data_IF_339626259616
#
_entry.id   IF_339626259616
#
_cell.length_a   1.000
_cell.length_b   1.000
_cell.length_c   1.000
_cell.angle_alpha   90.00
_cell.angle_beta   90.00
_cell.angle_gamma   90.00
#
_symmetry.space_group_name_H-M   'P 1'
#
loop_
_entity.id
_entity.type
_entity.pdbx_description
1 polymer ?
#
# COMPACT_ATOMS: atom_id res chain seq x y z
N UNK A 1 11.51 18.54 -52.50
CA UNK A 1 11.75 18.39 -50.84
C UNK A 1 13.22 18.18 -51.32
N UNK A 2 14.32 19.03 -50.97
CA UNK A 2 15.33 18.68 -51.83
C UNK A 2 16.70 17.36 -50.69
N UNK A 3 16.56 16.41 -51.70
CA UNK A 3 17.37 15.48 -51.28
C UNK A 3 18.84 15.94 -49.98
N UNK A 4 19.37 16.71 -50.24
CA UNK A 4 19.98 17.12 -48.90
C UNK A 4 19.43 17.46 -47.58
N UNK A 5 18.37 17.64 -47.72
CA UNK A 5 17.20 18.22 -46.41
C UNK A 5 16.87 16.94 -46.23
N UNK A 6 16.71 16.29 -46.67
CA UNK A 6 16.46 14.59 -46.45
C UNK A 6 17.41 13.91 -45.60
N UNK A 7 18.52 14.09 -46.60
CA UNK A 7 19.89 13.33 -46.10
C UNK A 7 20.78 13.95 -44.31
N UNK A 8 20.14 15.63 -44.06
CA UNK A 8 20.38 16.63 -43.22
C UNK A 8 19.94 15.90 -41.82
N UNK A 9 18.31 16.02 -42.06
CA UNK A 9 17.39 15.19 -41.15
C UNK A 9 17.55 14.23 -40.25
N UNK A 10 18.21 12.99 -41.68
CA UNK A 10 18.36 11.39 -41.24
C UNK A 10 19.74 11.48 -40.54
N UNK A 11 20.73 12.36 -40.41
CA UNK A 11 21.65 12.66 -40.01
C UNK A 11 21.50 12.90 -38.30
N UNK A 12 20.72 14.14 -38.43
CA UNK A 12 19.98 14.69 -36.91
C UNK A 12 19.43 13.33 -36.10
N UNK A 13 18.99 12.82 -36.67
CA UNK A 13 17.90 11.93 -35.98
C UNK A 13 18.61 10.57 -36.01
N UNK A 14 20.50 10.42 -36.87
CA UNK A 14 21.24 9.35 -36.25
C UNK A 14 22.23 9.81 -35.17
N UNK A 15 22.51 11.01 -34.96
CA UNK A 15 23.25 11.26 -33.51
C UNK A 15 22.11 11.28 -32.35
N UNK A 16 21.12 11.52 -32.75
CA UNK A 16 20.10 11.69 -31.39
C UNK A 16 20.01 10.12 -30.74
N UNK A 17 20.27 9.03 -31.54
CA UNK A 17 20.07 8.02 -30.93
C UNK A 17 21.94 7.57 -30.29
N UNK A 18 22.61 8.09 -30.32
CA UNK A 18 23.85 8.21 -29.14
C UNK A 18 23.98 9.06 -27.99
N UNK A 19 22.99 9.39 -27.65
CA UNK A 19 23.13 9.74 -26.42
C UNK A 19 23.32 8.55 -25.52
N UNK A 20 24.07 8.29 -25.18
CA UNK A 20 24.18 7.38 -24.13
C UNK A 20 23.68 8.14 -23.10
N UNK A 21 21.90 6.94 -22.65
CA UNK A 21 20.96 7.47 -21.61
C UNK A 21 22.30 7.32 -20.49
N UNK A 22 22.70 8.19 -19.93
CA UNK A 22 23.06 8.89 -18.52
C UNK A 22 21.64 8.84 -17.47
N UNK A 23 21.62 7.50 -16.77
CA UNK A 23 21.34 7.33 -15.52
C UNK A 23 21.04 8.36 -14.39
N UNK A 24 20.28 9.01 -13.61
CA UNK A 24 20.71 10.31 -12.88
C UNK A 24 19.96 9.49 -11.34
N UNK A 25 20.23 9.65 -10.33
CA UNK A 25 19.56 9.48 -9.00
C UNK A 25 18.27 10.07 -8.83
N UNK A 26 17.76 10.87 -9.11
CA UNK A 26 16.79 11.77 -9.00
C UNK A 26 15.70 11.21 -10.22
N UNK A 27 16.26 10.53 -11.42
CA UNK A 27 15.37 9.71 -12.73
C UNK A 27 15.25 8.92 -12.19
N UNK A 28 15.89 7.79 -11.10
CA UNK A 28 15.57 6.85 -10.52
C UNK A 28 14.20 6.77 -9.78
N UNK A 29 14.87 7.92 -8.54
CA UNK A 29 13.63 7.74 -7.62
C UNK A 29 12.48 8.12 -7.90
N UNK A 30 12.38 8.94 -9.03
CA UNK A 30 10.87 9.69 -10.01
C UNK A 30 10.24 8.36 -10.82
N UNK A 31 10.72 7.69 -11.27
CA UNK A 31 10.41 6.57 -11.75
C UNK A 31 10.10 5.60 -11.33
N UNK A 32 10.41 5.13 -10.19
CA UNK A 32 10.51 3.83 -9.33
C UNK A 32 8.95 4.57 -8.90
N UNK A 33 8.84 5.74 -7.93
CA UNK A 33 7.96 6.43 -7.57
C UNK A 33 6.54 6.10 -8.55
N UNK A 34 6.64 6.70 -10.17
CA UNK A 34 5.77 6.65 -10.98
C UNK A 34 5.31 4.93 -10.89
N UNK A 35 6.12 4.23 -10.88
CA UNK A 35 5.73 3.07 -11.64
C UNK A 35 5.74 2.18 -10.49
N UNK A 36 6.00 2.13 -9.37
CA UNK A 36 5.85 1.23 -7.71
C UNK A 36 4.70 1.01 -7.88
N UNK A 37 4.01 -0.33 -7.87
CA UNK A 37 2.71 -0.38 -7.40
C UNK A 37 2.24 -0.05 -6.14
N UNK A 38 2.56 0.43 -5.04
CA UNK A 38 2.12 1.07 -3.91
C UNK A 38 1.87 2.15 -4.31
N UNK A 39 1.87 3.07 -5.58
CA UNK A 39 1.27 4.49 -6.01
C UNK A 39 0.11 3.95 -6.12
N UNK A 40 -0.67 2.87 -6.61
CA UNK A 40 -2.12 2.92 -6.90
C UNK A 40 -3.16 2.55 -5.67
N UNK A 41 -2.44 2.22 -4.54
CA UNK A 41 -2.98 2.19 -2.89
C UNK A 41 -3.41 3.42 -2.59
N UNK A 42 -2.94 4.72 -3.16
CA UNK A 42 -3.24 6.35 -2.98
C UNK A 42 -4.88 6.29 -3.33
N UNK A 43 -5.34 6.07 -4.53
CA UNK A 43 -6.56 5.88 -4.54
C UNK A 43 -7.84 5.12 -4.41
N UNK A 44 -7.05 4.42 -3.93
CA UNK A 44 -7.87 3.11 -3.30
C UNK A 44 -7.93 3.15 -1.98
N UNK A 45 -6.88 4.10 -0.88
CA UNK A 45 -7.91 4.51 0.29
C UNK A 45 -8.26 5.80 -0.05
N UNK A 46 -8.34 6.63 -1.19
CA UNK A 46 -9.49 7.88 -1.30
C UNK A 46 -10.95 7.04 -1.72
N UNK A 47 -10.73 6.00 -2.03
CA UNK A 47 -12.28 5.82 -2.87
C UNK A 47 -12.58 4.66 -1.80
N UNK A 48 -12.15 4.21 -0.79
CA UNK A 48 -12.48 3.39 0.68
C UNK A 48 -13.50 4.46 1.59
N UNK A 49 -12.23 5.21 1.56
CA UNK A 49 -12.59 6.69 2.74
C UNK A 49 -14.18 7.17 2.15
N UNK A 50 -13.67 7.15 0.57
CA UNK A 50 -15.35 7.91 0.00
C UNK A 50 -16.93 6.97 0.71
N UNK A 51 -16.56 6.10 0.03
CA UNK A 51 -17.50 4.72 0.67
C UNK A 51 -18.09 4.20 1.66
N UNK A 52 -17.08 4.42 2.68
CA UNK A 52 -17.32 4.20 4.38
C UNK A 52 -18.07 5.66 4.73
N UNK A 53 -17.59 6.99 4.14
CA UNK A 53 -18.20 7.98 4.11
C UNK A 53 -19.27 7.88 4.41
N UNK A 54 -20.04 7.53 3.06
CA UNK A 54 -21.21 7.54 2.58
C UNK A 54 -22.18 6.50 3.15
N UNK A 55 -21.65 5.41 3.19
CA UNK A 55 -22.34 4.17 4.22
C UNK A 55 -22.27 4.68 5.57
N UNK A 56 -21.43 5.30 6.50
CA UNK A 56 -21.83 6.46 7.42
C UNK A 56 -22.64 6.74 7.94
N UNK A 57 -23.16 7.56 6.74
CA UNK A 57 -24.14 8.83 6.17
C UNK A 57 -25.65 8.01 6.25
N UNK A 58 -25.64 6.63 5.69
CA UNK A 58 -26.97 5.91 5.72
C UNK A 58 -27.62 5.77 6.82
N UNK A 59 -26.73 5.97 7.90
CA UNK A 59 -27.84 5.95 9.20
C UNK A 59 -28.54 6.65 9.52
N UNK A 60 -28.55 7.65 9.13
CA UNK A 60 -30.06 8.49 9.08
C UNK A 60 -30.89 8.06 8.19
N UNK A 61 -30.70 6.66 7.38
CA UNK A 61 -31.90 7.02 6.61
C UNK A 61 -33.20 5.54 7.22
N UNK A 62 -34.44 6.04 6.78
CA UNK A 62 -34.98 5.70 7.11
C UNK A 62 -35.57 3.75 7.14
N UNK A 63 -35.02 2.80 7.99
CA UNK A 63 -34.52 1.23 7.66
C UNK A 63 -36.39 0.50 7.96
N UNK A 64 -36.23 0.24 6.34
CA UNK A 64 -37.99 -1.08 6.48
C UNK A 64 -36.94 -2.36 6.82
N UNK A 65 -37.99 -3.10 7.57
CA UNK A 65 -37.39 -4.80 8.15
C UNK A 65 -39.07 -5.03 7.73
N UNK A 66 -39.21 -6.16 6.94
CA UNK A 66 -40.50 -7.01 7.07
C UNK A 66 -40.00 -8.68 8.05
N UNK A 67 -40.58 -9.08 8.72
CA UNK A 67 -40.22 -10.31 9.55
C UNK A 67 -41.77 -10.82 9.45
N UNK A 68 -41.29 -12.15 8.95
CA UNK A 68 -42.29 -13.11 9.63
C UNK A 68 -42.20 -14.35 10.49
N UNK A 69 -43.09 -14.42 11.88
CA UNK A 69 -42.82 -15.72 12.36
C UNK A 69 -44.10 -16.62 12.44
N UNK A 70 -43.64 -17.99 12.24
CA UNK A 70 -44.44 -18.94 13.20
C UNK A 70 -44.03 -19.66 14.16
N UNK A 71 -45.08 -19.64 15.11
CA UNK A 71 -44.60 -20.44 16.60
C UNK A 71 -45.62 -21.76 16.57
N UNK A 72 -45.21 -22.85 17.04
CA UNK A 72 -45.78 -23.58 17.78
C UNK A 72 -45.63 -23.60 19.41
N UNK A 73 -46.74 -23.65 19.99
CA UNK A 73 -46.18 -23.91 21.34
C UNK A 73 -47.02 -25.45 21.90
N UNK A 74 -46.29 -26.00 23.07
CA UNK A 74 -47.07 -27.00 23.55
C UNK A 74 -47.99 -26.97 24.12
N UNK A 75 -48.12 -25.71 25.06
CA UNK A 75 -49.00 -25.11 26.30
C UNK A 75 -49.70 -23.63 25.78
N UNK A 76 -50.65 -23.35 26.16
CA UNK A 76 -51.22 -22.01 25.84
C UNK A 76 -51.75 -21.06 27.02
N UNK A 77 -51.29 -19.89 27.23
CA UNK A 77 -51.61 -18.91 28.01
C UNK A 77 -53.02 -19.17 28.36
N UNK A 78 -53.78 -19.19 29.62
CA UNK A 78 -55.18 -19.45 30.25
C UNK A 78 -55.40 -18.32 31.28
N UNK A 79 -56.28 -18.18 31.42
CA UNK A 79 -56.69 -16.99 32.46
C UNK A 79 -56.90 -17.87 33.62
N UNK A 80 -56.21 -17.99 34.44
CA UNK A 80 -56.89 -18.65 35.89
C UNK A 80 -57.94 -18.18 36.88
N UNK A 81 -58.74 -17.61 36.63
CA UNK A 81 -60.06 -17.26 36.63
C UNK A 81 -61.53 -17.89 36.09
N UNK A 82 -62.09 -19.04 36.42
CA UNK A 82 -63.17 -19.37 35.94
C UNK A 82 -64.23 -18.78 36.30
N UNK A 83 -65.54 -18.16 35.32
CA UNK A 83 -66.13 -16.79 35.41
C UNK A 83 -67.76 -17.52 34.96
N UNK A 84 -68.49 -17.92 35.74
CA UNK A 84 -69.68 -18.37 35.41
C UNK A 84 -70.95 -17.86 34.26
N UNK A 85 -70.59 -18.70 33.72
CA UNK A 85 -71.13 -17.94 32.82
C UNK A 85 -70.57 -17.19 31.11
N UNK A 86 -69.24 -17.40 31.47
CA UNK A 86 -68.52 -16.57 30.38
C UNK A 86 -67.72 -17.20 30.16
N UNK A 87 -67.53 -17.83 28.88
CA UNK A 87 -66.84 -18.50 28.02
C UNK A 87 -65.48 -17.66 27.31
N UNK A 88 -64.24 -17.85 27.81
CA UNK A 88 -63.23 -17.31 28.00
C UNK A 88 -62.18 -17.68 26.66
N UNK A 89 -62.20 -17.83 25.69
CA UNK A 89 -61.53 -17.43 24.34
C UNK A 89 -59.67 -18.11 24.64
N UNK A 90 -59.64 -18.81 24.55
CA UNK A 90 -57.89 -19.49 24.80
C UNK A 90 -56.94 -19.16 23.39
N UNK A 91 -55.77 -18.46 23.16
CA UNK A 91 -55.05 -18.38 22.53
C UNK A 91 -54.55 -19.87 21.84
N UNK A 92 -54.44 -19.89 20.23
CA UNK A 92 -54.21 -20.75 19.65
C UNK A 92 -52.49 -21.21 20.24
N UNK A 93 -52.22 -22.74 19.48
CA UNK A 93 -51.26 -23.09 20.16
C UNK A 93 -50.50 -22.65 19.06
N UNK A 94 -50.77 -22.39 17.44
CA UNK A 94 -49.75 -22.23 16.25
C UNK A 94 -50.24 -20.61 16.23
N UNK A 95 -49.53 -19.95 15.96
CA UNK A 95 -49.39 -18.67 15.97
C UNK A 95 -48.53 -18.29 14.79
N UNK A 96 -48.73 -17.61 13.80
CA UNK A 96 -48.68 -16.69 12.46
C UNK A 96 -48.81 -15.02 12.48
N UNK A 97 -47.36 -14.60 12.34
CA UNK A 97 -47.19 -13.09 12.24
C UNK A 97 -46.53 -13.05 10.80
N UNK A 98 -46.71 -11.47 10.59
CA UNK A 98 -45.69 -11.09 9.75
C UNK A 98 -46.01 -9.88 10.30
N UNK A 99 -45.06 -8.67 10.24
CA UNK A 99 -44.80 -7.66 10.79
C UNK A 99 -43.71 -7.01 10.03
N UNK A 100 -44.43 -5.78 9.43
CA UNK A 100 -43.65 -4.26 9.02
C UNK A 100 -43.54 -3.36 9.63
N UNK A 101 -41.76 -3.23 10.13
CA UNK A 101 -41.20 -1.84 10.66
C UNK A 101 -40.69 -0.79 9.80
N UNK A 102 -40.92 0.19 10.40
CA UNK A 102 -40.17 1.19 10.12
C UNK A 102 -39.31 1.89 11.37
N UNK A 103 -38.18 2.00 11.35
CA UNK A 103 -36.83 2.65 12.22
C UNK A 103 -36.57 3.97 11.44
N UNK A 104 -36.35 4.50 12.08
CA UNK A 104 -35.83 6.16 11.48
C UNK A 104 -35.02 6.55 12.92
N UNK A 105 -33.27 6.90 12.99
CA UNK A 105 -32.56 7.78 13.87
C UNK A 105 -32.80 8.62 13.81
N UNK A 106 -33.52 9.71 14.66
CA UNK A 106 -33.57 11.30 14.90
C UNK A 106 -32.75 12.24 14.94
N UNK A 107 -32.06 11.37 16.23
CA UNK A 107 -30.78 11.98 17.15
C UNK A 107 -29.81 10.72 17.57
N UNK A 108 -28.84 10.49 17.39
CA UNK A 108 -27.84 9.69 17.72
C UNK A 108 -26.42 9.83 18.85
N UNK A 109 -26.80 11.06 19.01
CA UNK A 109 -25.87 11.50 20.29
C UNK A 109 -25.17 11.99 19.41
N UNK A 110 -24.79 11.80 18.17
CA UNK A 110 -23.38 12.22 17.29
C UNK A 110 -22.50 10.90 16.99
N UNK A 111 -22.86 9.83 17.07
CA UNK A 111 -22.41 8.53 16.99
C UNK A 111 -22.14 8.49 15.23
N UNK A 112 -23.01 8.86 14.24
CA UNK A 112 -22.58 8.86 12.88
C UNK A 112 -21.52 10.11 12.51
N UNK A 113 -21.70 10.91 13.21
CA UNK A 113 -20.86 11.88 12.69
C UNK A 113 -19.26 11.95 13.11
N UNK A 114 -19.50 10.97 14.75
CA UNK A 114 -18.05 10.98 15.02
C UNK A 114 -17.82 9.65 14.55
N UNK A 115 -17.91 8.39 13.67
CA UNK A 115 -17.91 7.46 12.98
C UNK A 115 -17.28 8.10 11.22
N UNK A 116 -18.21 9.35 11.11
CA UNK A 116 -17.62 9.46 9.91
C UNK A 116 -16.11 10.64 9.81
N UNK A 117 -16.01 11.20 11.74
CA UNK A 117 -14.75 12.30 11.53
C UNK A 117 -13.94 10.53 11.95
N UNK A 118 -14.18 9.38 12.44
CA UNK A 118 -12.98 8.70 12.50
C UNK A 118 -12.60 7.90 11.21
N UNK A 119 -13.44 7.89 10.56
CA UNK A 119 -13.07 7.09 9.33
C UNK A 119 -12.33 8.25 8.28
N UNK A 120 -12.39 9.56 7.84
CA UNK A 120 -11.51 10.25 7.98
C UNK A 120 -10.14 10.45 8.44
N UNK A 121 -10.21 10.35 9.21
CA UNK A 121 -8.89 10.41 10.55
C UNK A 121 -7.87 8.91 10.16
N UNK A 122 -8.89 8.09 10.14
CA UNK A 122 -7.99 6.33 10.07
C UNK A 122 -7.64 6.42 8.39
N UNK A 123 -8.28 6.94 8.05
CA UNK A 123 -8.12 6.96 6.20
C UNK A 123 -6.58 8.15 5.84
N UNK A 124 -6.64 9.30 6.77
CA UNK A 124 -5.47 10.18 6.68
C UNK A 124 -4.20 9.19 7.45
N UNK A 125 -4.54 8.36 8.53
CA UNK A 125 -3.56 7.82 9.14
C UNK A 125 -2.98 6.78 7.76
N UNK A 126 -3.90 6.02 7.10
CA UNK A 126 -3.31 4.59 5.95
C UNK A 126 -2.82 5.91 4.78
N UNK A 127 -2.70 7.21 4.63
CA UNK A 127 -2.40 7.85 3.64
C UNK A 127 -1.21 8.32 3.85
N UNK A 128 -0.32 8.88 5.48
CA UNK A 128 0.57 8.90 5.60
C UNK A 128 1.49 7.69 5.86
N UNK A 129 1.04 6.72 6.42
CA UNK A 129 1.38 5.21 6.58
C UNK A 129 2.22 4.74 4.55
N UNK A 130 1.34 5.23 3.89
CA UNK A 130 1.82 4.96 2.62
C UNK A 130 2.52 6.07 1.98
N UNK A 131 3.06 7.52 2.54
CA UNK A 131 3.74 8.46 2.37
C UNK A 131 5.28 7.79 2.89
N UNK A 132 5.05 7.42 4.23
CA UNK A 132 6.03 5.93 5.00
C UNK A 132 7.09 5.78 3.94
N UNK A 133 6.07 4.71 3.37
CA UNK A 133 6.02 3.45 2.62
C UNK A 133 7.04 4.35 1.40
N UNK A 134 6.13 5.00 1.12
CA UNK A 134 7.04 5.52 -0.44
C UNK A 134 8.48 6.24 0.01
N UNK A 135 8.86 6.91 1.13
CA UNK A 135 9.52 7.21 1.51
C UNK A 135 10.69 6.13 1.95
N UNK A 136 10.74 5.25 2.31
CA UNK A 136 11.27 3.84 1.97
C UNK A 136 11.81 3.05 0.82
N UNK A 137 10.81 3.71 -0.07
CA UNK A 137 11.77 3.35 -1.35
C UNK A 137 12.62 4.30 -1.72
N UNK A 138 12.94 5.38 -1.49
CA UNK A 138 13.65 6.11 -1.84
C UNK A 138 15.19 5.94 -1.36
N UNK A 139 14.89 4.98 -0.25
CA UNK A 139 17.00 4.57 0.72
C UNK A 139 16.90 3.17 -0.40
N UNK A 140 16.16 2.50 -0.66
CA UNK A 140 16.32 1.39 -1.97
C UNK A 140 16.78 1.38 -3.25
N UNK A 141 16.25 2.75 -3.82
CA UNK A 141 16.89 2.98 -4.81
C UNK A 141 18.22 3.48 -4.58
N UNK A 142 18.04 4.73 -4.01
CA UNK A 142 19.71 4.64 -3.03
C UNK A 142 20.29 3.82 -2.75
N UNK A 143 20.88 3.05 -2.15
CA UNK A 143 21.53 1.73 -2.17
C UNK A 143 21.42 0.88 -3.13
N UNK A 144 20.84 0.69 -3.85
CA UNK A 144 20.97 0.08 -5.35
C UNK A 144 21.94 0.74 -6.20
N UNK A 145 21.53 2.24 -6.40
CA UNK A 145 22.39 3.48 -7.48
C UNK A 145 23.39 3.28 -7.02
N UNK A 146 23.84 4.01 -5.81
CA UNK A 146 25.34 3.53 -4.87
C UNK A 146 26.15 2.23 -5.07
N UNK A 147 25.56 1.32 -4.91
CA UNK A 147 25.83 -0.06 -4.95
C UNK A 147 26.54 -0.28 -6.61
N UNK A 148 25.43 -0.13 -7.42
CA UNK A 148 26.20 -0.06 -8.81
C UNK A 148 27.12 0.79 -9.18
N UNK A 149 27.83 1.75 -8.59
CA UNK A 149 28.34 3.48 -8.54
C UNK A 149 29.58 2.35 -7.88
N UNK A 150 29.43 2.05 -6.81
CA UNK A 150 30.44 0.87 -6.21
C UNK A 150 31.48 0.30 -6.71
N UNK A 151 30.55 -1.12 -7.64
CA UNK A 151 31.00 -1.92 -8.16
C UNK A 151 31.64 -1.69 -9.45
N UNK A 152 31.43 -0.60 -10.44
CA UNK A 152 31.99 0.27 -11.54
C UNK A 152 33.40 0.45 -10.99
N UNK A 153 33.25 1.56 -9.83
CA UNK A 153 34.71 1.46 -9.71
C UNK A 153 35.72 0.58 -9.31
N UNK A 154 35.01 -0.75 -8.52
CA UNK A 154 36.00 -1.35 -8.37
C UNK A 154 36.27 -2.61 -9.36
N UNK A 155 35.20 -2.27 -10.63
CA UNK A 155 35.65 -2.75 -11.64
C UNK A 155 36.93 -2.34 -12.14
N UNK A 156 37.30 -0.99 -11.90
CA UNK A 156 37.90 -0.08 -12.61
C UNK A 156 39.66 -0.53 -12.33
N UNK A 157 39.28 -0.69 -10.86
CA UNK A 157 40.26 -0.61 -10.01
C UNK A 157 41.07 -2.56 -10.66
N UNK A 158 39.90 -3.32 -10.90
CA UNK A 158 39.83 -4.79 -11.05
C UNK A 158 41.20 -4.86 -12.37
N UNK A 159 40.59 -3.46 -13.48
CA UNK A 159 41.14 -3.86 -14.67
C UNK A 159 42.51 -3.07 -14.51
N UNK A 160 43.05 -2.32 -13.44
CA UNK A 160 44.03 -1.69 -13.54
C UNK A 160 45.01 -2.80 -13.27
N UNK A 161 44.56 -3.83 -12.06
CA UNK A 161 45.52 -4.82 -11.54
C UNK A 161 45.50 -5.69 -12.19
N UNK A 162 44.47 -5.79 -13.25
CA UNK A 162 45.07 -7.19 -14.56
C UNK A 162 46.05 -6.84 -15.51
N UNK A 163 45.95 -5.26 -16.00
CA UNK A 163 46.89 -5.24 -16.29
C UNK A 163 48.41 -5.20 -15.82
N UNK A 164 48.66 -4.47 -14.48
CA UNK A 164 49.56 -4.82 -13.52
C UNK A 164 50.08 -6.13 -14.00
N UNK A 165 49.25 -7.04 -13.81
CA UNK A 165 49.39 -8.26 -13.32
C UNK A 165 50.05 -8.65 -15.07
N UNK A 166 49.71 -8.44 -16.18
CA UNK A 166 49.86 -8.68 -17.14
C UNK A 166 51.04 -8.04 -17.48
N UNK A 167 51.74 -7.26 -17.09
CA UNK A 167 53.31 -6.36 -17.13
C UNK A 167 53.75 -7.39 -16.30
N UNK A 168 53.77 -7.84 -15.04
CA UNK A 168 54.30 -8.64 -14.29
C UNK A 168 54.66 -9.77 -14.74
N UNK A 169 53.76 -10.61 -15.53
CA UNK A 169 53.97 -11.92 -15.84
C UNK A 169 54.78 -12.18 -16.93
N UNK A 170 54.63 -10.93 -17.94
CA UNK A 170 55.78 -10.60 -19.21
C UNK A 170 57.09 -10.18 -18.42
N UNK A 171 57.65 -9.93 -17.81
CA UNK A 171 58.72 -9.42 -16.99
C UNK A 171 59.29 -10.53 -16.47
N UNK A 172 58.01 -11.66 -15.39
CA UNK A 172 59.03 -12.82 -14.60
C UNK A 172 59.14 -13.71 -16.02
N UNK A 173 58.28 -13.96 -16.88
CA UNK A 173 58.66 -14.46 -18.35
C UNK A 173 59.87 -14.41 -19.12
N UNK A 174 59.89 -13.02 -19.36
CA UNK A 174 61.35 -12.64 -19.43
C UNK A 174 62.69 -12.61 -18.85
N UNK A 175 62.37 -12.37 -17.42
CA UNK A 175 63.63 -13.20 -16.66
C UNK A 175 64.08 -14.88 -16.37
N UNK A 176 62.78 -15.38 -16.66
CA UNK A 176 62.81 -16.65 -16.91
C UNK A 176 63.91 -17.48 -18.13
N UNK A 177 63.08 -16.76 -18.95
CA UNK A 177 64.09 -17.20 -20.43
C UNK A 177 65.22 -16.65 -20.38
N UNK A 178 65.86 -15.72 -19.35
CA UNK A 178 67.55 -15.02 -18.88
C UNK A 178 67.98 -15.99 -17.78
N UNK A 179 67.14 -17.01 -17.22
CA UNK A 179 67.91 -17.74 -15.90
C UNK A 179 68.01 -16.98 -15.10
N UNK A 180 66.81 -15.93 -14.70
CA UNK A 180 67.03 -14.89 -13.26
C UNK A 180 66.19 -15.51 -12.79
N UNK A 181 64.74 -16.00 -13.24
CA UNK A 181 63.51 -16.21 -12.37
C UNK A 181 63.19 -18.09 -12.88
N UNK A 182 62.28 -18.26 -11.98
CA UNK A 182 62.39 -19.83 -11.38
C UNK A 182 60.54 -19.93 -12.41
N UNK A 183 60.26 -21.12 -12.72
CA UNK A 183 58.66 -21.41 -12.67
C UNK A 183 57.66 -21.42 -11.94
N UNK A 184 58.65 -21.43 -10.74
CA UNK A 184 57.54 -21.31 -9.67
C UNK A 184 57.21 -19.93 -9.49
N UNK A 185 58.06 -18.90 -9.83
CA UNK A 185 57.68 -17.33 -9.79
C UNK A 185 56.47 -17.18 -11.11
N UNK A 186 56.31 -17.42 -11.95
CA UNK A 186 56.05 -16.88 -12.76
C UNK A 186 54.12 -17.87 -12.73
N UNK A 187 54.28 -19.29 -12.11
CA UNK A 187 53.29 -19.72 -11.93
C UNK A 187 52.67 -18.76 -10.61
N UNK A 188 53.21 -18.20 -10.00
CA UNK A 188 52.54 -17.11 -8.58
C UNK A 188 51.95 -16.05 -8.98
N UNK A 189 52.52 -15.87 -10.79
CA UNK A 189 51.71 -14.60 -10.72
C UNK A 189 50.33 -14.93 -11.77
N UNK A 190 50.69 -16.33 -12.47
CA UNK A 190 49.71 -16.47 -12.98
C UNK A 190 48.32 -17.08 -11.92
N UNK A 191 48.55 -17.72 -10.97
CA UNK A 191 47.51 -17.43 -10.12
C UNK A 191 47.13 -16.32 -9.71
N UNK A 192 47.33 -14.92 -9.44
CA UNK A 192 46.97 -13.78 -8.98
C UNK A 192 45.91 -13.51 -9.84
N UNK A 193 46.71 -13.63 -11.57
CA UNK A 193 46.09 -13.24 -13.02
C UNK A 193 44.61 -13.80 -12.44
N UNK A 194 44.48 -15.12 -12.32
CA UNK A 194 43.41 -15.99 -12.34
C UNK A 194 42.15 -15.64 -11.24
N UNK A 195 43.20 -15.45 -10.35
CA UNK A 195 42.04 -14.70 -9.20
C UNK A 195 41.72 -13.20 -8.87
N UNK A 196 42.59 -12.56 -10.15
CA UNK A 196 41.89 -11.42 -10.16
C UNK A 196 40.59 -11.38 -11.55
N UNK A 197 41.07 -12.41 -12.28
CA UNK A 197 40.02 -13.00 -13.32
C UNK A 197 39.01 -13.59 -12.81
N UNK A 198 38.46 -14.43 -11.57
CA UNK A 198 37.68 -14.35 -11.08
C UNK A 198 36.76 -13.79 -10.54
N UNK A 199 38.00 -12.62 -9.91
CA UNK A 199 36.99 -11.15 -9.10
C UNK A 199 36.74 -10.35 -9.80
N UNK A 200 36.82 -10.39 -11.06
CA UNK A 200 36.14 -9.48 -12.23
C UNK A 200 34.58 -9.79 -12.38
N UNK A 201 34.61 -11.63 -12.42
CA UNK A 201 33.27 -12.11 -12.91
C UNK A 201 32.13 -11.72 -12.04
N UNK A 202 32.65 -11.77 -10.39
CA UNK A 202 31.77 -11.53 -9.21
C UNK A 202 31.26 -10.78 -9.93
N UNK A 203 32.32 -9.39 -9.66
CA UNK A 203 31.76 -8.01 -9.69
C UNK A 203 31.20 -7.65 -10.58
N UNK A 204 31.24 -8.46 -11.99
CA UNK A 204 30.65 -7.96 -13.36
C UNK A 204 28.56 -8.42 -12.96
N UNK A 205 28.48 -10.22 -12.48
CA UNK A 205 27.76 -10.34 -12.23
C UNK A 205 26.81 -9.86 -11.14
N UNK A 206 27.20 -9.52 -9.72
CA UNK A 206 26.92 -8.38 -8.70
C UNK A 206 26.72 -6.75 -9.22
N UNK A 207 27.03 -6.56 -9.74
CA UNK A 207 26.78 -5.10 -10.80
C UNK A 207 25.37 -5.64 -11.93
N UNK A 208 25.26 -6.80 -12.59
CA UNK A 208 23.97 -7.01 -13.46
C UNK A 208 22.83 -7.50 -12.29
N UNK A 209 23.15 -7.87 -11.42
CA UNK A 209 21.52 -8.02 -10.60
C UNK A 209 21.34 -6.75 -9.40
N UNK A 210 22.29 -6.03 -9.34
CA UNK A 210 21.82 -4.61 -8.93
C UNK A 210 21.32 -3.66 -9.66
N UNK A 211 21.62 -3.73 -11.27
CA UNK A 211 20.96 -3.75 -12.27
C UNK A 211 19.63 -3.75 -12.54
N UNK A 212 18.99 -5.08 -12.27
CA UNK A 212 17.98 -6.02 -12.73
C UNK A 212 17.39 -6.16 -11.65
N UNK A 213 17.54 -5.41 -10.58
CA UNK A 213 16.81 -5.14 -9.34
C UNK A 213 16.28 -3.61 -9.51
N UNK A 214 17.18 -2.98 -9.62
CA UNK A 214 17.06 -1.23 -9.98
C UNK A 214 15.51 -1.22 -11.17
N UNK A 215 16.35 -1.82 -11.98
CA UNK A 215 14.97 -2.25 -13.46
C UNK A 215 14.17 -2.37 -13.02
N UNK A 216 13.86 -3.28 -11.85
CA UNK A 216 12.62 -3.97 -11.62
C UNK A 216 11.45 -2.73 -10.76
N UNK A 217 12.29 -1.91 -10.02
CA UNK A 217 11.99 -0.96 -9.32
C UNK A 217 11.36 0.16 -10.32
N UNK A 218 12.06 0.92 -11.13
CA UNK A 218 11.48 1.70 -12.09
C UNK A 218 10.66 1.30 -13.06
N UNK A 219 10.37 -0.11 -13.53
CA UNK A 219 9.73 -0.54 -14.37
C UNK A 219 10.03 -0.18 -15.71
N UNK A 220 11.37 -0.59 -15.79
CA UNK A 220 11.74 0.04 -17.30
C UNK A 220 13.19 -1.01 -17.22
N UNK A 221 13.36 -1.73 -18.12
CA UNK A 221 14.46 -2.12 -18.54
C UNK A 221 15.82 -1.29 -18.84
N UNK A 222 17.25 -1.50 -18.20
CA UNK A 222 18.07 -0.52 -18.13
C UNK A 222 19.04 -1.30 -19.20
N UNK A 223 19.72 -0.51 -20.35
CA UNK A 223 19.81 -1.38 -21.19
C UNK A 223 21.79 -2.04 -20.58
N UNK A 224 22.22 -2.82 -21.34
CA UNK A 224 23.38 -2.72 -21.20
C UNK A 224 24.67 -1.37 -21.42
N UNK A 225 25.51 -1.49 -20.56
CA UNK A 225 26.43 -0.15 -21.05
C UNK A 225 25.64 0.94 -20.13
N UNK A 226 24.67 1.33 -20.21
CA UNK A 226 24.15 2.32 -19.27
C UNK A 226 25.04 2.96 -18.18
N UNK A 227 25.35 4.14 -17.95
CA UNK A 227 26.05 5.36 -17.35
C UNK A 227 25.65 5.73 -16.34
N UNK A 228 25.84 5.24 -15.25
CA UNK A 228 25.30 5.61 -13.77
C UNK A 228 25.90 7.11 -13.30
N UNK A 229 25.47 8.49 -13.36
CA UNK A 229 26.25 9.31 -13.09
C UNK A 229 25.99 9.48 -11.74
N UNK A 230 27.41 9.89 -11.25
CA UNK A 230 27.97 10.15 -9.61
C UNK A 230 26.96 11.34 -9.53
N UNK A 231 25.99 11.71 -8.19
CA UNK A 231 25.46 12.74 -7.63
C UNK A 231 26.93 13.41 -6.89
N UNK A 232 26.12 15.09 -7.95
CA UNK A 232 27.27 16.13 -7.04
C UNK A 232 27.10 16.18 -5.68
N UNK A 233 27.85 16.61 -4.56
CA UNK A 233 27.99 16.39 -3.52
C UNK A 233 27.03 17.88 -3.43
N UNK A 234 25.77 17.99 -2.38
CA UNK A 234 25.01 18.80 -2.32
C UNK A 234 25.41 19.86 -1.45
N UNK A 235 25.92 21.13 -1.60
CA UNK A 235 26.12 21.83 -0.56
C UNK A 235 25.45 21.43 0.96
N UNK A 236 25.92 21.68 1.92
CA UNK A 236 25.56 21.49 3.18
C UNK A 236 23.96 22.10 3.36
N UNK A 237 22.38 21.54 3.52
CA UNK A 237 21.64 22.37 3.34
C UNK A 237 21.29 22.46 4.23
N UNK A 238 21.22 24.21 5.15
CA UNK A 238 21.12 24.28 6.29
C UNK A 238 20.28 23.63 7.17
N UNK A 239 20.61 23.07 8.00
CA UNK A 239 19.84 21.89 8.66
C UNK A 239 18.27 22.52 9.55
N UNK A 240 18.64 23.74 9.63
CA UNK A 240 17.99 24.56 10.50
C UNK A 240 16.07 24.88 10.14
N UNK A 241 16.07 24.95 9.51
CA UNK A 241 14.09 24.24 8.94
C UNK A 241 13.40 22.69 8.59
N UNK A 242 14.47 21.78 8.97
CA UNK A 242 13.84 20.47 8.48
C UNK A 242 13.29 19.22 9.21
N UNK A 243 13.60 19.51 10.49
CA UNK A 243 13.19 18.53 11.49
C UNK A 243 11.84 17.84 11.29
N UNK A 244 10.71 18.85 10.82
CA UNK A 244 9.22 18.54 10.50
C UNK A 244 9.06 18.01 9.48
N UNK A 245 10.01 18.04 8.61
CA UNK A 245 9.48 17.30 6.95
C UNK A 245 9.21 15.46 6.92
N UNK A 246 9.76 14.96 7.67
CA UNK A 246 10.16 13.67 7.84
C UNK A 246 7.91 12.56 7.66
N UNK A 247 7.98 12.00 6.89
CA UNK A 247 6.71 11.39 6.50
C UNK A 247 6.19 10.68 7.92
N UNK A 248 6.92 9.88 8.29
CA UNK A 248 6.90 9.45 10.16
C UNK A 248 6.50 10.33 10.88
N UNK A 249 6.90 11.84 11.32
CA UNK A 249 6.46 12.47 12.25
C UNK A 249 4.85 13.07 11.48
N UNK A 250 4.59 12.97 10.40
CA UNK A 250 3.10 13.30 10.17
C UNK A 250 2.08 11.86 10.22
N UNK A 251 2.77 10.52 10.09
CA UNK A 251 2.11 9.51 10.46
C UNK A 251 1.46 9.53 12.15
N UNK A 252 2.58 10.01 12.63
CA UNK A 252 2.22 9.84 14.36
C UNK A 252 1.60 10.73 14.81
N UNK A 253 1.38 12.34 13.83
CA UNK A 253 0.29 13.16 13.91
C UNK A 253 -0.87 12.90 13.68
N UNK A 254 -1.27 11.73 12.59
CA UNK A 254 -2.18 11.66 12.33
C UNK A 254 -3.01 10.59 12.98
N UNK A 255 -2.17 9.87 13.36
CA UNK A 255 -2.53 8.62 14.61
C UNK A 255 -3.19 9.39 15.74
N UNK A 256 -2.42 10.54 16.06
CA UNK A 256 -2.61 11.57 17.49
C UNK A 256 -4.46 12.15 17.41
N UNK A 257 -4.18 12.45 15.96
CA UNK A 257 -5.77 13.26 15.76
C UNK A 257 -6.54 11.57 16.02
N UNK A 258 -6.33 10.97 15.14
CA UNK A 258 -7.31 9.49 14.88
C UNK A 258 -7.72 9.08 16.77
N UNK A 259 -6.58 8.98 17.77
CA UNK A 259 -6.87 8.70 18.85
C UNK A 259 -7.79 10.05 19.53
N UNK A 260 -7.97 11.02 19.36
CA UNK A 260 -8.45 11.81 19.62
C UNK A 260 -9.92 11.96 19.60
N UNK A 261 -10.27 11.76 18.24
CA UNK A 261 -11.68 11.41 17.68
C UNK A 261 -12.27 10.24 18.18
N UNK A 262 -11.10 8.84 18.31
CA UNK A 262 -11.68 7.80 19.31
C UNK A 262 -12.31 8.05 20.22
N UNK A 263 -11.77 9.17 21.17
CA UNK A 263 -12.01 9.48 22.56
C UNK A 263 -13.52 10.23 22.79
N UNK A 264 -13.34 11.12 21.45
CA UNK A 264 -15.15 11.75 20.84
C UNK A 264 -15.57 10.60 20.94
N UNK A 265 -15.82 9.55 19.98
CA UNK A 265 -16.39 8.63 19.97
C UNK A 265 -17.15 8.00 20.95
N UNK A 266 -16.03 7.62 22.19
CA UNK A 266 -16.56 6.61 23.43
C UNK A 266 -17.33 8.18 23.90
N UNK A 267 -17.19 9.23 23.93
CA UNK A 267 -17.71 9.99 25.12
C UNK A 267 -19.44 10.27 24.37
N UNK A 268 -19.79 10.03 22.87
CA UNK A 268 -21.01 9.99 22.32
C UNK A 268 -22.07 8.63 22.66
N UNK A 269 -21.12 7.58 23.29
CA UNK A 269 -21.79 6.51 23.29
C UNK A 269 -22.75 6.80 24.32
N UNK A 270 -22.48 7.60 25.70
CA UNK A 270 -23.11 7.87 26.51
C UNK A 270 -24.18 9.07 26.55
N UNK A 271 -24.34 9.58 25.72
CA UNK A 271 -25.07 10.70 24.76
C UNK A 271 -26.85 10.38 24.47
N UNK A 272 -27.51 10.60 24.87
CA UNK A 272 -29.11 10.08 24.27
C UNK A 272 -29.19 9.90 23.30
N UNK A 273 -29.82 9.16 22.76
CA UNK A 273 -30.50 8.86 21.59
C UNK A 273 -31.70 9.07 21.18
N UNK A 274 -32.55 9.39 20.12
CA UNK A 274 -33.63 9.53 19.61
C UNK A 274 -33.94 8.92 18.31
N UNK A 275 -35.27 7.88 18.64
CA UNK A 275 -35.57 7.78 17.31
C UNK A 275 -37.11 7.66 16.79
N UNK A 276 -37.39 7.47 16.00
CA UNK A 276 -38.82 7.05 15.60
C UNK A 276 -39.12 5.35 15.27
N UNK A 277 -39.65 4.66 16.05
CA UNK A 277 -40.43 3.52 15.36
C UNK A 277 -41.93 3.39 14.73
N UNK A 278 -42.13 2.60 13.70
CA UNK A 278 -43.61 2.65 13.46
C UNK A 278 -43.53 1.01 13.02
N UNK A 279 -44.40 0.48 13.48
CA UNK A 279 -45.06 -1.05 12.88
C UNK A 279 -46.19 -1.18 12.99
N UNK A 280 -46.44 -2.18 11.67
CA UNK A 280 -47.56 -2.79 11.39
C UNK A 280 -47.56 -4.15 11.15
N UNK A 281 -48.38 -4.98 11.77
CA UNK A 281 -48.47 -6.45 11.76
C UNK A 281 -49.57 -6.85 11.57
N UNK A 282 -49.77 -8.04 10.96
CA UNK A 282 -50.97 -9.04 10.42
C UNK A 282 -50.53 -10.52 10.86
N UNK A 283 -51.60 -10.49 11.84
CA UNK A 283 -51.43 -12.32 12.51
C UNK A 283 -52.54 -12.81 13.38
N UNK A 284 -52.17 -14.13 13.51
CA UNK A 284 -53.19 -14.74 14.27
C UNK A 284 -52.03 -15.48 15.76
N UNK A 285 -52.32 -15.03 16.94
CA UNK A 285 -53.85 -14.18 17.28
C UNK A 285 -53.28 -12.68 16.85
N UNK A 286 -53.96 -11.88 16.49
CA UNK A 286 -53.82 -10.50 16.24
C UNK A 286 -53.22 -9.58 17.72
N UNK A 287 -53.90 -8.30 18.16
CA UNK A 287 -53.61 -7.36 18.84
C UNK A 287 -53.88 -8.16 20.72
N UNK A 288 -54.75 -8.60 20.25
CA UNK A 288 -55.94 -9.58 21.00
C UNK A 288 -55.42 -11.22 21.32
N UNK A 289 -54.93 -11.02 22.30
CA UNK A 289 -53.95 -12.60 22.45
C UNK A 289 -54.96 -13.55 22.43
N UNK A 290 -56.44 -13.62 22.98
CA UNK A 290 -57.08 -14.51 23.68
C UNK A 290 -58.11 -14.94 22.43
N UNK A 291 -58.41 -14.06 21.28
CA UNK A 291 -58.88 -14.50 19.80
C UNK A 291 -57.85 -15.09 18.79
N UNK A 292 -58.72 -16.18 18.53
CA UNK A 292 -58.36 -17.28 17.81
C UNK A 292 -58.92 -16.72 15.84
N UNK A 293 -58.33 -15.49 15.89
CA UNK A 293 -58.57 -14.93 14.42
C UNK A 293 -57.56 -14.20 13.78
N UNK A 294 -57.40 -13.70 12.26
CA UNK A 294 -56.14 -13.29 12.05
C UNK A 294 -56.89 -11.55 12.06
N UNK A 295 -55.99 -10.83 12.48
CA UNK A 295 -56.57 -9.22 12.50
C UNK A 295 -54.97 -8.69 12.70
N UNK A 296 -55.23 -7.34 11.77
CA UNK A 296 -54.60 -6.16 11.63
C UNK A 296 -54.34 -5.18 12.45
N UNK A 297 -52.92 -5.09 13.03
CA UNK A 297 -52.64 -4.06 14.05
C UNK A 297 -51.41 -3.49 13.93
N UNK A 298 -51.31 -2.33 14.46
CA UNK A 298 -50.27 -1.38 14.26
C UNK A 298 -50.06 -0.51 15.80
#
# INVERSE_FOLDING_TARGET
MDVKQAILSLAFLLTAALAHAQLTLDECRRQAQANYPLVRRYGLIEKACEYDLSNAGKGYLPRFSLSGKATYQSDITRLPVEIPGIDVETAPKDQYQVMLELQQTIWDGGDIRNRKRLTRAASDVDMEKQHVDMYALNDRINQLFFGILLLDEQLKQNRLLQDDLGRTHKQVSDYMANGIATQSDLDAVSVEQLNAGQHRIELETSRQAYVNMLSAFIGKEIPAGTVFQKPAPESAVSVAGGINNRPELRLFEARTEQLSVQEATLNARVMPRFGLFVQGAYGNPGLNMLKDEFSAYY
#
